data_IF_425673712846
#
_entry.id   IF_425673712846
#
_cell.length_a   1.000
_cell.length_b   1.000
_cell.length_c   1.000
_cell.angle_alpha   90.00
_cell.angle_beta   90.00
_cell.angle_gamma   90.00
#
_symmetry.space_group_name_H-M   'P 1'
#
loop_
_entity.id
_entity.type
_entity.pdbx_description
1 polymer ?
#
# COMPACT_ATOMS: atom_id res chain seq x y z
N UNK A 1 -5.91 -21.78 38.75
CA UNK A 1 -5.69 -21.69 38.09
C UNK A 1 -5.36 -21.13 37.07
N UNK A 2 -5.57 -20.56 37.29
CA UNK A 2 -5.73 -20.00 36.65
C UNK A 2 -5.54 -19.40 35.69
N UNK A 3 -5.37 -19.62 35.47
CA UNK A 3 -5.07 -18.62 34.76
C UNK A 3 -5.43 -18.10 34.01
N UNK A 4 -5.56 -17.89 33.95
CA UNK A 4 -5.36 -17.18 33.30
C UNK A 4 -5.36 -17.03 32.26
N UNK A 5 -5.74 -16.69 32.02
CA UNK A 5 -5.63 -16.01 31.84
C UNK A 5 -5.43 -15.48 30.88
N UNK A 6 -4.97 -15.68 30.85
CA UNK A 6 -5.06 -14.74 29.94
C UNK A 6 -5.36 -14.02 29.41
N UNK A 7 -5.27 -14.07 29.29
CA UNK A 7 -5.42 -13.52 28.77
C UNK A 7 -5.10 -13.16 27.68
N UNK A 8 -5.39 -12.99 27.81
CA UNK A 8 -5.20 -12.27 27.47
C UNK A 8 -5.39 -11.22 26.71
N UNK A 9 -5.22 -11.89 26.92
CA UNK A 9 -4.89 -11.45 26.18
C UNK A 9 -5.12 -11.00 25.46
N UNK A 10 -5.04 -10.62 25.36
CA UNK A 10 -4.88 -10.48 24.86
C UNK A 10 -5.02 -9.65 23.84
N UNK A 11 -5.38 -9.52 23.74
CA UNK A 11 -5.39 -8.99 23.10
C UNK A 11 -5.31 -8.75 22.32
N UNK A 12 -4.78 -8.50 22.15
CA UNK A 12 -4.94 -7.63 21.62
C UNK A 12 -4.81 -7.34 20.76
N UNK A 13 -5.00 -7.28 20.77
CA UNK A 13 -4.81 -6.70 19.39
C UNK A 13 -5.77 -6.09 18.31
N UNK A 14 -5.33 -5.84 18.77
CA UNK A 14 -5.75 -5.04 18.33
C UNK A 14 -5.67 -4.82 17.70
N UNK A 15 -5.85 -4.18 17.51
CA UNK A 15 -5.88 -3.79 16.23
C UNK A 15 -5.47 -3.16 15.59
N UNK A 16 -5.63 -2.67 15.42
CA UNK A 16 -5.71 -2.30 14.93
C UNK A 16 -6.17 -1.94 13.72
N UNK A 17 -6.61 -1.07 13.17
CA UNK A 17 -7.16 -0.65 12.20
C UNK A 17 -6.52 -0.33 11.61
N UNK A 18 -5.62 -0.13 11.74
CA UNK A 18 -4.91 0.92 10.38
C UNK A 18 -5.66 0.39 9.34
N UNK A 19 -5.25 1.14 8.28
CA UNK A 19 -5.37 0.97 6.90
C UNK A 19 -4.35 0.09 6.44
N UNK A 20 -4.68 -0.91 5.55
CA UNK A 20 -3.69 -2.02 5.41
C UNK A 20 -3.36 -1.87 3.61
N UNK A 21 -2.74 -1.95 3.17
CA UNK A 21 -2.46 -2.04 1.98
C UNK A 21 -1.64 -3.82 1.63
N UNK A 22 -2.32 -4.21 0.38
CA UNK A 22 -2.05 -5.37 -0.47
C UNK A 22 -0.82 -4.83 -1.25
N UNK A 23 -0.04 -5.42 -1.26
CA UNK A 23 1.12 -5.18 -2.16
C UNK A 23 1.19 -7.27 -2.85
N UNK A 24 1.17 -6.18 -4.77
CA UNK A 24 0.97 -6.97 -5.47
C UNK A 24 2.55 -7.07 -6.18
N UNK A 25 3.37 -8.13 -6.55
CA UNK A 25 4.46 -7.72 -7.14
C UNK A 25 3.96 -8.34 -8.69
N UNK A 26 4.68 -7.49 -9.99
CA UNK A 26 4.61 -7.86 -11.32
C UNK A 26 2.68 -7.19 -11.82
N UNK A 27 2.52 -6.29 -11.01
CA UNK A 27 1.06 -5.72 -11.93
C UNK A 27 0.57 -4.11 -11.17
N UNK A 28 0.30 -3.90 -12.38
CA UNK A 28 0.03 -1.86 -12.46
C UNK A 28 -1.30 -2.03 -12.80
N UNK A 29 -1.73 -0.67 -11.78
CA UNK A 29 -2.93 -0.52 -11.38
C UNK A 29 -3.53 -0.03 -12.49
N UNK A 30 -4.95 -0.09 -13.33
CA UNK A 30 -5.55 0.77 -13.90
C UNK A 30 -6.71 1.51 -13.26
N UNK A 31 -6.74 2.53 -13.77
CA UNK A 31 -7.60 3.82 -12.35
C UNK A 31 -7.52 5.04 -12.94
N UNK A 32 -7.56 6.00 -11.90
CA UNK A 32 -7.49 7.27 -12.10
C UNK A 32 -6.65 8.01 -11.14
N UNK A 33 -5.71 8.37 -12.03
CA UNK A 33 -4.60 8.81 -11.15
C UNK A 33 -4.86 9.95 -10.26
N UNK A 34 -4.13 10.21 -9.19
CA UNK A 34 -4.33 11.13 -8.03
C UNK A 34 -2.72 12.22 -8.48
N UNK A 35 -1.76 11.41 -8.42
CA UNK A 35 -0.45 12.25 -8.67
C UNK A 35 0.43 11.21 -9.09
N UNK A 36 1.25 11.88 -9.11
CA UNK A 36 2.85 11.00 -9.67
C UNK A 36 4.03 12.11 -8.57
N UNK A 37 4.59 10.75 -8.13
CA UNK A 37 6.16 11.44 -7.67
C UNK A 37 6.94 10.55 -7.96
N UNK A 38 8.01 11.64 -8.03
CA UNK A 38 9.39 11.22 -8.91
C UNK A 38 10.85 11.90 -7.44
N UNK A 39 10.08 12.26 -6.53
CA UNK A 39 11.19 12.84 -5.40
C UNK A 39 11.66 11.29 -4.65
N UNK A 40 13.51 11.82 -4.71
CA UNK A 40 13.94 10.38 -3.87
C UNK A 40 13.26 9.63 -3.11
N UNK A 41 12.63 10.42 -2.12
CA UNK A 41 11.96 9.38 -0.81
C UNK A 41 10.79 8.78 -1.49
N UNK A 42 10.28 9.25 -2.46
CA UNK A 42 9.44 8.28 -2.88
C UNK A 42 9.71 7.23 -3.95
N UNK A 43 11.53 7.37 -4.00
CA UNK A 43 11.72 6.05 -5.14
C UNK A 43 11.63 4.84 -4.29
N UNK A 44 11.08 3.95 -4.00
CA UNK A 44 10.43 2.92 -3.31
C UNK A 44 9.52 2.58 -2.75
N UNK A 45 9.38 1.59 -3.20
CA UNK A 45 7.59 0.88 -3.14
C UNK A 45 7.53 1.09 -1.15
N UNK A 46 8.35 0.68 -0.49
CA UNK A 46 8.04 1.19 1.07
C UNK A 46 7.74 3.24 1.05
N UNK A 47 8.75 3.58 0.20
CA UNK A 47 8.65 5.58 0.03
C UNK A 47 7.05 5.52 -0.30
N UNK A 48 6.78 5.06 -1.69
CA UNK A 48 5.90 5.26 -2.29
C UNK A 48 4.54 4.68 -1.38
N UNK A 49 4.30 3.54 -0.73
CA UNK A 49 3.07 3.25 0.12
C UNK A 49 3.05 4.22 1.45
N UNK A 50 3.81 4.42 2.15
CA UNK A 50 4.03 5.38 2.99
C UNK A 50 3.26 6.87 2.63
N UNK A 51 3.48 7.64 1.50
CA UNK A 51 2.67 8.53 0.87
C UNK A 51 1.25 8.06 0.55
N UNK A 52 1.21 6.76 0.31
CA UNK A 52 -0.11 6.37 -0.26
C UNK A 52 -1.02 5.62 1.25
N UNK A 53 -0.35 5.84 1.89
CA UNK A 53 -1.05 6.08 3.38
C UNK A 53 -1.11 7.28 3.88
N UNK A 54 -0.81 7.87 4.00
CA UNK A 54 -0.98 9.26 4.56
C UNK A 54 -2.21 10.00 3.90
N UNK A 55 -2.25 9.28 2.53
CA UNK A 55 -3.50 10.39 1.97
C UNK A 55 -4.67 9.57 1.51
N UNK A 56 -5.92 9.85 2.63
CA UNK A 56 -7.36 9.34 2.77
C UNK A 56 -7.84 9.23 1.26
N UNK A 57 -7.51 10.43 0.32
CA UNK A 57 -8.01 9.95 -1.16
C UNK A 57 -7.54 8.90 -1.49
N UNK A 58 -5.88 8.68 -1.77
CA UNK A 58 -5.36 7.52 -2.34
C UNK A 58 -6.08 6.17 -2.25
N UNK A 59 -6.40 5.64 -2.93
CA UNK A 59 -6.70 4.19 -3.05
C UNK A 59 -5.81 2.63 -2.97
N UNK A 60 -4.62 3.55 -3.59
CA UNK A 60 -3.48 2.26 -4.12
C UNK A 60 -2.34 3.94 -5.00
N UNK A 61 -1.77 2.46 -5.29
CA UNK A 61 -0.36 2.97 -5.72
C UNK A 61 0.25 2.18 -6.73
N UNK A 62 1.25 2.38 -7.87
CA UNK A 62 2.20 1.86 -8.65
C UNK A 62 3.37 2.55 -8.33
N UNK A 63 3.92 1.19 -8.10
CA UNK A 63 5.67 2.00 -8.26
C UNK A 63 6.32 1.05 -9.35
N UNK A 64 7.04 2.29 -10.42
CA UNK A 64 7.91 1.22 -11.10
C UNK A 64 9.26 1.37 -11.17
N UNK A 65 9.64 -0.07 -10.68
CA UNK A 65 11.00 -0.13 -10.35
C UNK A 65 12.33 0.40 -11.31
N UNK A 66 11.96 0.28 -12.78
CA UNK A 66 12.93 0.87 -13.43
C UNK A 66 13.07 2.56 -13.76
N UNK A 67 12.17 3.67 -13.57
CA UNK A 67 12.21 4.56 -13.64
C UNK A 67 11.87 5.31 -12.16
N UNK A 68 11.74 4.37 -10.94
CA UNK A 68 11.40 4.73 -9.92
C UNK A 68 10.53 5.69 -9.79
N UNK A 69 9.34 5.71 -10.53
CA UNK A 69 8.07 6.64 -9.87
C UNK A 69 7.23 6.18 -9.54
N UNK A 70 6.78 6.64 -8.50
CA UNK A 70 5.09 6.34 -7.75
C UNK A 70 4.32 7.27 -8.46
N UNK A 71 3.03 6.60 -8.89
CA UNK A 71 1.92 7.07 -9.15
C UNK A 71 0.76 6.59 -7.98
N UNK A 72 -0.17 7.46 -7.50
CA UNK A 72 -0.83 7.24 -6.42
C UNK A 72 -2.12 7.10 -7.65
N UNK A 73 -3.53 6.74 -7.19
CA UNK A 73 -4.45 6.42 -7.32
C UNK A 73 -5.57 6.84 -6.79
N UNK A 74 -6.18 7.55 -6.79
CA UNK A 74 -7.70 7.75 -6.26
C UNK A 74 -8.80 6.70 -6.65
N UNK A 75 -8.38 6.25 -7.51
CA UNK A 75 -9.71 4.83 -7.75
C UNK A 75 -8.92 3.71 -8.71
N UNK A 76 -8.97 2.95 -8.22
CA UNK A 76 -8.75 1.68 -9.10
C UNK A 76 -9.62 0.68 -9.23
N UNK A 77 -9.79 0.46 -10.61
CA UNK A 77 -10.43 -0.03 -11.63
C UNK A 77 -9.73 -1.79 -11.48
N UNK A 78 -8.93 -2.05 -11.94
CA UNK A 78 -8.52 -3.17 -11.92
C UNK A 78 -7.05 -3.52 -11.99
N UNK A 79 -6.36 -4.63 -12.11
CA UNK A 79 -4.82 -4.58 -11.99
C UNK A 79 -4.76 -5.43 -13.30
N UNK A 80 -3.44 -5.36 -13.82
CA UNK A 80 -3.08 -5.24 -14.78
C UNK A 80 -1.88 -6.48 -15.11
N UNK A 81 -0.89 -7.59 -15.14
CA UNK A 81 0.10 -7.81 -15.18
C UNK A 81 0.97 -7.50 -15.62
N UNK A 82 2.32 -6.77 -15.68
CA UNK A 82 2.98 -5.91 -15.94
C UNK A 82 4.41 -5.99 -15.06
N UNK A 83 5.48 -6.57 -15.76
CA UNK A 83 6.78 -6.91 -15.09
C UNK A 83 7.36 -5.44 -14.59
N UNK A 84 7.88 -6.01 -13.68
CA UNK A 84 8.93 -4.68 -12.91
C UNK A 84 7.76 -3.53 -12.21
N UNK A 85 6.68 -3.70 -12.16
CA UNK A 85 5.55 -3.03 -11.78
C UNK A 85 5.49 -3.77 -10.30
N UNK A 86 5.53 -2.80 -9.07
CA UNK A 86 4.39 -3.25 -8.15
C UNK A 86 3.49 -2.52 -7.49
N UNK A 87 2.62 -2.75 -7.30
CA UNK A 87 1.17 -2.27 -7.03
C UNK A 87 1.06 -2.38 -5.56
N UNK A 88 -0.20 -1.60 -4.73
CA UNK A 88 -0.22 -1.80 -3.45
C UNK A 88 -2.04 -1.12 -3.45
N UNK A 89 -2.91 -1.78 -2.92
CA UNK A 89 -4.38 -1.33 -3.00
C UNK A 89 -4.97 -1.62 -1.65
N UNK A 90 -5.36 -0.71 -1.15
CA UNK A 90 -5.79 -0.33 -0.14
C UNK A 90 -7.52 -1.22 0.53
#
# INVERSE_FOLDING_TARGET
MKKLLLALMLVSLPSIASAQIVIQENYAIQGKIFAVKTAKKYSSVEGCSKIALSKTKVKGFTFESKSQKCTLYKKVRNLKAKDGFISGTK
#
